data_IF_631289799777
#
_entry.id   IF_631289799777
#
_cell.length_a   1.000
_cell.length_b   1.000
_cell.length_c   1.000
_cell.angle_alpha   90.00
_cell.angle_beta   90.00
_cell.angle_gamma   90.00
#
_symmetry.space_group_name_H-M   'P 1'
#
loop_
_entity.id
_entity.type
_entity.pdbx_description
1 polymer ?
#
# COMPACT_ATOMS: atom_id res chain seq x y z
N UNK A 1 -15.58 15.43 18.61
CA UNK A 1 -15.15 15.37 17.52
C UNK A 1 -15.26 13.59 17.85
N UNK A 2 -16.42 12.73 16.94
CA UNK A 2 -15.90 11.22 16.89
C UNK A 2 -14.44 11.27 16.32
N UNK A 3 -13.18 10.40 17.11
CA UNK A 3 -12.25 10.15 16.13
C UNK A 3 -12.32 9.12 15.07
N UNK A 4 -11.66 9.28 13.77
CA UNK A 4 -12.11 8.64 12.60
C UNK A 4 -12.22 7.24 12.47
N UNK A 5 -12.65 6.48 12.06
CA UNK A 5 -12.74 5.07 12.24
C UNK A 5 -11.34 4.45 11.53
N UNK A 6 -11.01 3.34 11.44
CA UNK A 6 -9.83 2.23 10.97
C UNK A 6 -9.70 2.70 9.42
N UNK A 7 -11.09 2.19 9.24
CA UNK A 7 -11.02 2.07 7.99
C UNK A 7 -11.01 3.56 7.14
N UNK A 8 -11.77 4.43 7.87
CA UNK A 8 -11.54 6.18 6.83
C UNK A 8 -9.37 6.43 7.71
N UNK A 9 -9.01 5.86 8.28
CA UNK A 9 -7.46 6.17 8.26
C UNK A 9 -7.26 5.15 7.47
N UNK A 10 -7.60 3.96 6.70
CA UNK A 10 -6.68 3.18 5.99
C UNK A 10 -7.09 3.64 4.59
N UNK A 11 -8.55 4.29 4.16
CA UNK A 11 -8.78 4.93 3.02
C UNK A 11 -7.72 6.07 2.62
N UNK A 12 -7.35 6.89 4.12
CA UNK A 12 -7.02 7.83 3.74
C UNK A 12 -5.60 7.76 2.91
N UNK A 13 -5.15 6.66 3.53
CA UNK A 13 -3.21 6.81 3.25
C UNK A 13 -3.60 5.79 1.60
N UNK A 14 -4.57 5.55 1.20
CA UNK A 14 -4.60 4.85 0.21
C UNK A 14 -4.81 5.98 -0.82
N UNK A 15 -5.48 7.12 -0.80
CA UNK A 15 -5.28 8.53 -1.19
C UNK A 15 -3.80 8.98 -1.56
N UNK A 16 -3.66 9.32 -0.08
CA UNK A 16 -2.05 10.20 0.23
C UNK A 16 -1.08 9.40 -0.96
N UNK A 17 -1.09 7.78 -1.26
CA UNK A 17 -0.12 7.11 -1.95
C UNK A 17 -0.59 7.63 -3.16
N UNK A 18 -2.03 7.18 -3.42
CA UNK A 18 -1.99 7.93 -5.31
C UNK A 18 -1.75 8.73 -5.73
N UNK A 19 -2.02 9.98 -4.49
CA UNK A 19 -1.61 11.30 -5.29
C UNK A 19 -0.28 11.77 -5.24
N UNK A 20 0.52 11.07 -4.24
CA UNK A 20 1.74 11.26 -4.57
C UNK A 20 2.73 10.42 -5.69
N UNK A 21 1.94 9.10 -6.04
CA UNK A 21 2.41 8.92 -7.77
C UNK A 21 2.10 9.67 -8.42
N UNK A 22 0.78 10.27 -8.35
CA UNK A 22 0.11 11.11 -9.62
C UNK A 22 0.93 12.30 -9.92
N UNK A 23 1.13 12.46 -8.42
CA UNK A 23 2.50 13.59 -8.34
C UNK A 23 3.82 13.49 -9.10
N UNK A 24 3.68 12.56 -8.33
CA UNK A 24 5.37 12.13 -9.22
C UNK A 24 5.12 12.08 -11.07
N UNK A 25 4.50 11.57 -11.37
CA UNK A 25 4.22 11.43 -13.22
C UNK A 25 4.27 12.35 -13.24
N UNK A 26 3.34 13.66 -12.73
CA UNK A 26 3.30 14.95 -12.88
C UNK A 26 4.73 15.84 -13.57
N UNK A 27 5.49 15.78 -12.30
CA UNK A 27 6.67 16.18 -12.02
C UNK A 27 7.74 15.67 -13.47
N UNK A 28 7.77 14.13 -13.59
CA UNK A 28 8.05 13.47 -14.45
C UNK A 28 7.88 13.80 -16.01
N UNK A 29 6.84 14.06 -16.05
CA UNK A 29 6.30 14.67 -17.63
C UNK A 29 6.85 16.56 -17.59
N UNK A 30 6.82 17.10 -16.53
CA UNK A 30 7.63 18.03 -16.62
C UNK A 30 9.02 18.24 -17.03
N UNK A 31 9.38 16.92 -17.07
CA UNK A 31 11.30 16.80 -17.08
C UNK A 31 12.32 16.50 -15.59
N UNK A 32 11.17 17.13 -14.54
CA UNK A 32 12.17 16.99 -13.12
C UNK A 32 11.71 15.13 -12.35
N UNK A 33 12.95 14.92 -11.99
CA UNK A 33 12.82 13.08 -11.43
C UNK A 33 12.87 13.78 -10.25
N UNK A 34 11.53 13.58 -9.26
CA UNK A 34 12.18 13.56 -8.05
C UNK A 34 12.43 11.99 -7.01
N UNK A 35 13.67 11.93 -7.21
CA UNK A 35 13.98 10.83 -6.40
C UNK A 35 13.13 10.59 -5.10
N UNK A 36 13.66 11.37 -4.35
CA UNK A 36 13.20 11.50 -3.01
C UNK A 36 11.14 11.09 -2.53
N UNK A 37 10.68 11.93 -3.70
CA UNK A 37 9.24 11.66 -3.74
C UNK A 37 9.02 9.73 -3.82
N UNK A 38 9.42 9.44 -4.67
CA UNK A 38 8.90 8.11 -5.42
C UNK A 38 9.30 7.19 -4.46
N UNK A 39 10.61 7.53 -3.86
CA UNK A 39 11.02 6.84 -2.62
C UNK A 39 10.59 6.97 -1.22
N UNK A 40 9.84 7.78 -0.99
CA UNK A 40 9.25 8.13 0.49
C UNK A 40 7.72 7.20 -0.11
N UNK A 41 7.43 7.27 -1.44
CA UNK A 41 6.13 7.15 -1.37
C UNK A 41 6.42 5.39 -1.21
N UNK A 42 7.08 4.77 -2.12
CA UNK A 42 7.16 3.37 -2.19
C UNK A 42 7.41 2.79 -1.20
N UNK A 43 8.54 3.11 0.11
CA UNK A 43 8.50 2.91 1.09
C UNK A 43 7.00 3.12 2.61
N UNK A 44 5.97 4.33 2.00
CA UNK A 44 4.90 3.85 2.63
C UNK A 44 3.83 2.86 2.39
N UNK A 45 3.67 2.68 1.00
CA UNK A 45 3.31 1.51 0.46
C UNK A 45 3.58 0.72 0.85
N UNK A 46 5.04 -0.05 1.11
CA UNK A 46 5.53 -1.29 2.06
C UNK A 46 5.28 -1.30 2.91
N UNK A 47 5.03 -0.12 3.78
CA UNK A 47 4.86 -0.05 5.41
C UNK A 47 3.10 -0.25 5.74
N UNK A 48 2.61 0.51 4.48
CA UNK A 48 1.06 -0.16 4.31
C UNK A 48 0.73 -1.73 4.30
N UNK A 49 1.37 -2.41 2.70
CA UNK A 49 1.07 -3.49 2.90
C UNK A 49 1.70 -4.72 3.93
N UNK A 50 2.58 -3.80 4.80
CA UNK A 50 3.07 -4.54 6.11
C UNK A 50 2.09 -4.73 7.46
N UNK A 51 1.71 -3.11 7.53
CA UNK A 51 0.18 -2.97 8.04
C UNK A 51 -0.47 -4.46 7.82
N UNK A 52 -1.23 -4.15 6.86
CA UNK A 52 -2.20 -4.94 6.65
C UNK A 52 -1.89 -6.98 6.52
N UNK A 53 -0.62 -6.94 6.43
CA UNK A 53 -0.41 -8.57 6.37
C UNK A 53 0.00 -8.92 7.43
N UNK A 54 -0.01 -8.22 8.63
CA UNK A 54 0.72 -8.84 9.90
C UNK A 54 -0.17 -8.32 10.60
N UNK A 55 -0.86 -7.25 11.20
CA UNK A 55 -2.21 -6.50 11.94
C UNK A 55 -3.46 -6.88 11.77
N UNK A 56 -3.54 -6.68 10.12
CA UNK A 56 -5.05 -6.07 10.29
C UNK A 56 -5.65 -7.41 9.15
N UNK A 57 -4.91 -8.48 8.47
CA UNK A 57 -5.59 -9.54 7.74
C UNK A 57 -5.72 -10.56 8.71
N UNK A 58 -4.89 -10.89 9.62
CA UNK A 58 -4.87 -12.14 10.50
C UNK A 58 -6.10 -11.96 11.31
N UNK A 59 -7.06 -11.69 12.59
CA UNK A 59 -8.25 -11.00 12.64
C UNK A 59 -9.19 -11.29 11.88
N UNK A 60 -9.13 -10.45 11.07
CA UNK A 60 -10.16 -10.62 9.64
C UNK A 60 -10.53 -12.13 9.24
N UNK A 61 -9.72 -12.36 9.08
CA UNK A 61 -9.17 -13.97 8.61
C UNK A 61 -9.85 -15.07 9.48
N UNK A 62 -8.97 -15.21 10.72
CA UNK A 62 -10.25 -15.55 11.63
C UNK A 62 -11.54 -15.36 12.30
N UNK A 63 -12.20 -14.19 11.68
CA UNK A 63 -13.62 -14.17 11.69
C UNK A 63 -14.24 -14.47 10.64
N UNK A 64 -13.20 -14.75 9.35
CA UNK A 64 -14.00 -15.79 8.39
C UNK A 64 -14.02 -15.30 7.05
N UNK A 65 -13.27 -13.73 6.92
CA UNK A 65 -12.62 -13.12 5.75
C UNK A 65 -11.92 -14.03 4.69
N UNK A 66 -11.97 -14.88 4.50
CA UNK A 66 -11.05 -15.86 4.22
C UNK A 66 -10.62 -15.61 2.65
N UNK A 67 -11.64 -15.48 1.71
CA UNK A 67 -11.53 -15.54 0.36
C UNK A 67 -10.77 -14.39 -0.44
N UNK A 68 -11.29 -13.37 0.22
CA UNK A 68 -11.47 -11.68 -0.11
C UNK A 68 -10.23 -11.40 -0.15
N UNK A 69 -9.43 -12.10 0.93
CA UNK A 69 -8.15 -11.94 1.72
C UNK A 69 -7.34 -12.59 1.13
N UNK A 70 -7.09 -13.34 0.93
CA UNK A 70 -6.57 -14.30 -0.36
C UNK A 70 -6.14 -13.92 -1.23
N UNK A 71 -7.33 -12.71 -2.07
CA UNK A 71 -6.95 -11.90 -3.11
C UNK A 71 -6.41 -10.60 -2.73
N UNK A 72 -6.56 -10.21 -1.60
CA UNK A 72 -5.46 -8.89 -1.63
C UNK A 72 -3.89 -9.55 -0.82
N UNK A 73 -3.69 -10.82 -0.44
CA UNK A 73 -2.45 -11.14 -0.78
C UNK A 73 -1.78 -11.34 -1.73
N UNK A 74 -2.43 -11.92 -2.77
CA UNK A 74 -1.73 -12.38 -3.82
C UNK A 74 -1.76 -10.60 -5.17
N UNK A 75 -2.51 -9.64 -4.60
CA UNK A 75 -2.63 -8.19 -5.02
C UNK A 75 -1.11 -7.93 -4.77
N UNK A 76 -1.31 -7.91 -3.31
CA UNK A 76 0.23 -7.53 -2.76
C UNK A 76 1.02 -7.73 -3.44
N UNK A 77 1.44 -9.32 -3.80
CA UNK A 77 2.45 -9.73 -4.32
C UNK A 77 3.18 -9.18 -5.45
N UNK A 78 1.48 -8.78 -6.56
CA UNK A 78 1.66 -8.19 -7.82
C UNK A 78 2.83 -6.59 -7.50
N UNK A 79 1.98 -6.06 -6.39
CA UNK A 79 1.99 -4.43 -6.35
C UNK A 79 3.66 -4.54 -5.77
N UNK A 80 4.17 -5.23 -5.13
CA UNK A 80 5.44 -5.23 -3.68
C UNK A 80 6.54 -5.76 -5.70
N UNK A 81 6.05 -6.51 -6.76
CA UNK A 81 7.45 -6.63 -7.92
C UNK A 81 7.61 -5.12 -8.53
N UNK A 82 5.87 -4.64 -8.59
CA UNK A 82 5.99 -3.46 -9.49
C UNK A 82 6.82 -2.59 -8.45
N UNK A 83 6.72 -2.38 -6.99
CA UNK A 83 7.71 -1.30 -6.69
C UNK A 83 9.15 -1.92 -6.50
N UNK A 84 9.69 -3.10 -6.75
CA UNK A 84 10.86 -3.57 -6.57
C UNK A 84 11.55 -3.14 -7.94
N UNK A 85 10.53 -3.44 -9.08
CA UNK A 85 10.96 -2.86 -10.34
C UNK A 85 11.27 -1.19 -10.50
N UNK A 86 9.93 -0.16 -9.79
CA UNK A 86 10.64 1.08 -9.59
C UNK A 86 11.84 1.52 -8.90
N UNK A 87 12.22 0.77 -7.82
CA UNK A 87 13.40 0.65 -6.94
C UNK A 87 14.23 0.89 -7.99
N UNK A 88 14.36 -0.07 -8.65
CA UNK A 88 15.76 -0.48 -9.38
C UNK A 88 15.67 0.19 -10.70
N UNK A 89 14.45 0.97 -11.42
CA UNK A 89 14.57 2.16 -12.37
C UNK A 89 15.14 3.35 -11.79
N UNK A 90 14.64 3.64 -10.58
CA UNK A 90 14.91 5.16 -9.85
C UNK A 90 16.34 4.79 -9.77
N UNK A 91 17.36 3.88 -9.06
CA UNK A 91 18.43 3.43 -9.27
C UNK A 91 19.41 3.49 -10.29
N UNK A 92 19.05 2.90 -11.21
CA UNK A 92 19.62 3.51 -12.90
C UNK A 92 19.74 4.54 -13.13
N UNK A 93 18.47 5.59 -13.11
CA UNK A 93 18.25 6.40 -13.62
C UNK A 93 18.52 7.03 -15.42
N UNK A 94 18.56 5.81 -15.74
CA UNK A 94 18.73 6.25 -17.29
C UNK A 94 17.39 6.16 -18.41
N UNK A 95 16.39 5.50 -17.80
CA UNK A 95 14.55 5.32 -18.66
C UNK A 95 13.33 6.20 -17.91
N UNK A 96 13.78 7.40 -17.90
CA UNK A 96 12.67 7.76 -17.77
C UNK A 96 11.37 7.12 -18.06
N UNK A 97 11.13 6.77 -19.32
CA UNK A 97 10.27 6.39 -20.29
C UNK A 97 9.64 5.10 -19.61
N UNK A 98 10.20 4.29 -19.32
CA UNK A 98 10.02 2.82 -18.63
C UNK A 98 9.59 3.20 -17.05
N UNK A 99 10.22 4.36 -16.36
CA UNK A 99 9.85 4.84 -14.95
C UNK A 99 8.58 5.20 -14.77
N UNK A 100 8.13 6.05 -16.06
CA UNK A 100 6.94 6.56 -15.85
C UNK A 100 5.78 5.90 -16.07
N UNK A 101 6.41 4.71 -17.31
CA UNK A 101 5.39 3.93 -17.25
C UNK A 101 4.82 2.69 -16.38
N UNK A 102 5.87 2.42 -15.60
CA UNK A 102 6.24 1.61 -14.24
C UNK A 102 4.97 2.08 -13.47
N UNK A 103 4.85 3.42 -12.80
CA UNK A 103 4.42 4.28 -12.07
C UNK A 103 2.67 4.58 -12.51
N UNK A 104 2.18 4.56 -14.05
CA UNK A 104 1.24 4.16 -14.15
C UNK A 104 0.99 3.03 -13.76
N UNK A 105 1.65 2.00 -14.52
CA UNK A 105 0.77 0.25 -14.03
C UNK A 105 0.86 0.43 -12.41
N UNK A 106 1.74 0.54 -11.73
CA UNK A 106 1.25 0.71 -9.99
C UNK A 106 0.10 1.22 -9.51
N UNK A 107 -0.10 2.85 -10.03
CA UNK A 107 -1.35 3.20 -10.18
C UNK A 107 -2.67 2.48 -10.76
N UNK A 108 -2.71 1.92 -11.63
CA UNK A 108 -3.48 0.94 -12.27
C UNK A 108 -3.62 -0.36 -11.53
N UNK A 109 -2.39 -0.51 -11.14
CA UNK A 109 -2.55 -1.96 -9.87
C UNK A 109 -3.18 -1.15 -8.43
N UNK A 110 -2.89 -0.38 -8.14
CA UNK A 110 -3.16 0.28 -6.86
C UNK A 110 -5.16 0.98 -6.86
N UNK A 111 -5.43 1.28 -7.93
CA UNK A 111 -6.89 1.29 -8.00
C UNK A 111 -7.45 0.07 -8.25
N UNK A 112 -7.48 -1.38 -9.09
CA UNK A 112 -8.05 -1.79 -8.87
C UNK A 112 -8.40 -3.17 -8.11
N UNK A 113 -6.67 -2.80 -6.69
CA UNK A 113 -7.01 -3.60 -5.21
C UNK A 113 -7.89 -2.42 -4.72
N UNK A 114 -7.13 -0.95 -4.60
CA UNK A 114 -8.49 -0.25 -3.79
C UNK A 114 -10.05 -0.93 -3.74
N UNK A 115 -10.35 -0.34 -5.18
CA UNK A 115 -11.57 -0.72 -5.36
C UNK A 115 -12.21 -2.18 -4.55
N UNK A 116 -11.51 -2.56 -4.25
CA UNK A 116 -12.06 -4.33 -3.82
C UNK A 116 -11.93 -3.91 -2.22
N UNK A 117 -10.82 -4.00 -1.88
CA UNK A 117 -10.35 -3.79 -0.54
C UNK A 117 -11.22 -3.30 0.18
N UNK A 118 -11.59 -1.48 0.34
CA UNK A 118 -12.24 -0.60 0.60
C UNK A 118 -13.52 -1.05 1.34
N UNK A 119 -14.60 -1.65 0.00
CA UNK A 119 -16.42 -1.91 -0.03
C UNK A 119 -16.24 -3.48 0.91
N UNK A 120 -15.05 -3.93 0.11
CA UNK A 120 -14.99 -5.22 1.24
C UNK A 120 -14.54 -5.95 2.64
N UNK A 121 -13.40 -5.56 2.70
CA UNK A 121 -12.51 -5.66 3.50
C UNK A 121 -12.65 -4.54 5.00
N UNK A 122 -12.22 -3.70 4.84
CA UNK A 122 -12.51 -2.28 5.78
C UNK A 122 -13.63 -1.86 6.44
N UNK A 123 -14.63 -2.19 6.19
CA UNK A 123 -16.25 -2.39 6.80
C UNK A 123 -15.92 -3.35 8.07
N UNK A 124 -14.99 -4.31 7.81
CA UNK A 124 -14.41 -5.29 8.95
C UNK A 124 -13.97 -4.83 9.92
N UNK A 125 -12.58 -4.10 9.68
CA UNK A 125 -11.84 -3.35 10.42
C UNK A 125 -12.35 -2.58 11.48
N UNK A 126 -13.72 -2.17 11.41
CA UNK A 126 -14.19 -1.11 12.39
C UNK A 126 -15.22 -2.77 13.43
N UNK A 127 -15.40 -3.46 13.42
CA UNK A 127 -16.35 -4.92 13.70
C UNK A 127 -15.36 -5.85 14.35
N UNK A 128 -14.56 -6.31 13.50
CA UNK A 128 -14.00 -7.74 13.69
C UNK A 128 -12.65 -7.79 14.57
N UNK A 129 -12.04 -6.58 13.96
CA UNK A 129 -10.49 -6.28 14.87
C UNK A 129 -10.36 -5.96 16.18
N UNK A 130 -10.34 -6.78 16.91
CA UNK A 130 -9.64 -6.57 18.40
C UNK A 130 -10.01 -5.19 18.69
N UNK A 131 -10.11 -4.57 19.77
CA UNK A 131 -10.04 -2.76 20.01
C UNK A 131 -8.43 -2.86 20.18
N UNK A 132 -7.81 -4.11 21.19
CA UNK A 132 -6.29 -3.64 21.30
C UNK A 132 -5.36 -3.63 20.01
N UNK A 133 -5.64 -4.55 19.04
CA UNK A 133 -5.28 -4.54 17.63
C UNK A 133 -5.53 -3.12 16.84
N UNK A 134 -6.62 -2.76 16.87
CA UNK A 134 -7.39 -1.96 16.17
C UNK A 134 -6.39 -0.49 16.70
N UNK A 135 -6.06 0.13 18.09
CA UNK A 135 -5.41 0.83 18.63
C UNK A 135 -3.85 0.95 18.45
N UNK A 136 -3.47 -0.47 18.59
CA UNK A 136 -2.23 -0.56 17.54
C UNK A 136 -1.74 -0.28 16.50
N UNK A 137 -2.99 -0.71 15.33
CA UNK A 137 -3.09 -0.32 14.04
C UNK A 137 -2.91 1.16 13.73
N UNK A 138 -3.85 2.02 14.63
CA UNK A 138 -3.67 3.27 14.41
C UNK A 138 -2.41 3.87 14.93
N UNK A 139 -1.76 3.49 16.06
CA UNK A 139 -0.51 3.78 16.23
C UNK A 139 0.46 3.61 15.01
N UNK A 140 0.87 2.28 14.44
CA UNK A 140 1.03 2.40 13.51
C UNK A 140 1.13 3.03 11.91
N UNK A 141 -0.12 3.36 11.77
CA UNK A 141 -0.46 4.27 10.71
C UNK A 141 0.31 5.33 10.67
N UNK A 142 0.56 6.15 12.12
CA UNK A 142 1.06 7.15 12.12
C UNK A 142 2.69 6.71 12.38
N UNK A 143 2.76 6.73 12.82
CA UNK A 143 4.25 6.22 12.84
C UNK A 143 5.49 4.86 13.11
N UNK A 144 4.42 3.60 12.45
CA UNK A 144 5.23 2.59 11.73
C UNK A 144 5.82 2.44 10.97
N UNK A 145 7.03 1.73 11.32
CA UNK A 145 7.62 1.04 9.95
C UNK A 145 7.90 -0.23 9.88
N UNK A 146 7.73 -0.74 8.68
CA UNK A 146 8.18 -2.19 8.21
C UNK A 146 9.88 -2.83 8.55
N UNK A 147 9.61 -3.87 9.29
CA UNK A 147 10.74 -4.21 10.21
C UNK A 147 11.94 -4.00 8.62
N UNK A 148 13.08 -4.00 8.71
CA UNK A 148 14.31 -3.85 7.61
C UNK A 148 14.33 -5.12 7.01
N UNK A 149 14.52 -5.85 5.51
CA UNK A 149 14.58 -6.58 5.07
C UNK A 149 13.10 -7.33 4.69
N UNK A 150 11.88 -7.24 5.59
CA UNK A 150 10.40 -7.60 5.33
C UNK A 150 10.28 -7.48 3.95
N UNK A 151 9.54 -8.52 3.46
CA UNK A 151 9.07 -8.63 2.27
C UNK A 151 7.34 -9.00 2.11
N UNK A 152 6.64 -8.83 1.65
CA UNK A 152 5.56 -9.27 1.39
C UNK A 152 5.18 -11.50 1.30
N UNK A 153 4.61 -11.73 1.92
CA UNK A 153 4.43 -12.97 1.74
C UNK A 153 4.09 -13.52 0.53
N UNK A 154 3.88 -12.94 -0.78
CA UNK A 154 3.63 -13.31 -2.23
C UNK A 154 4.35 -12.47 -3.31
N UNK A 155 5.61 -12.03 -2.33
CA UNK A 155 6.43 -11.48 -3.57
C UNK A 155 7.58 -12.43 -4.70
N UNK A 156 7.62 -13.26 -3.94
CA UNK A 156 8.27 -14.30 -4.76
C UNK A 156 7.73 -15.41 -5.91
N UNK A 157 6.16 -14.81 -6.27
CA UNK A 157 5.32 -15.91 -6.69
C UNK A 157 4.75 -17.24 -6.57
#
# INVERSE_FOLDING_TARGET
>A
MRDPTLAADLTREHREIDVAIEAFIAKLDCGGVQHELLTETLETLRRHVYLEEVFLFPPLRDAGIVMPIFVMMREHGQLWRTMDALTDLLADGNDSTRLRDTCVQLLDQLHQHNSKEEPVIYPNADTDVPPQTNAELRRFIKTGRAPDGWVCQQAGG
#
